data_IF_248354838978
#
_entry.id   IF_248354838978
#
_cell.length_a   1.000
_cell.length_b   1.000
_cell.length_c   1.000
_cell.angle_alpha   90.00
_cell.angle_beta   90.00
_cell.angle_gamma   90.00
#
_symmetry.space_group_name_H-M   'P 1'
#
loop_
_entity.id
_entity.type
_entity.pdbx_description
1 polymer ?
#
# COMPACT_ATOMS: atom_id res chain seq x y z
N UNK A 1 26.68 10.87 -12.72
CA UNK A 1 25.41 10.02 -11.39
C UNK A 1 25.17 8.92 -11.76
N UNK A 2 25.31 8.35 -10.53
CA UNK A 2 24.79 6.92 -10.45
C UNK A 2 23.40 7.06 -10.29
N UNK A 3 22.62 6.35 -11.29
CA UNK A 3 20.89 6.23 -11.81
C UNK A 3 20.33 7.25 -12.53
N UNK A 4 19.01 7.13 -12.94
CA UNK A 4 18.19 7.70 -13.76
C UNK A 4 17.50 8.30 -12.89
N UNK A 5 17.08 9.91 -14.08
CA UNK A 5 16.61 10.77 -12.74
C UNK A 5 15.48 11.10 -13.89
N UNK A 6 15.21 10.33 -15.15
CA UNK A 6 14.14 11.35 -15.71
C UNK A 6 12.67 10.89 -15.31
N UNK A 7 11.46 11.72 -16.13
CA UNK A 7 10.06 11.92 -15.74
C UNK A 7 9.52 10.35 -15.40
N UNK A 8 9.99 9.54 -15.67
CA UNK A 8 9.51 7.79 -15.56
C UNK A 8 9.95 7.08 -15.00
N UNK A 9 10.66 7.80 -13.73
CA UNK A 9 11.13 7.81 -12.56
C UNK A 9 11.18 8.55 -11.40
N UNK A 10 10.83 9.51 -11.68
CA UNK A 10 10.61 10.74 -10.68
C UNK A 10 9.21 10.64 -9.72
N UNK A 11 8.52 10.34 -10.80
CA UNK A 11 7.22 9.67 -10.04
C UNK A 11 7.33 8.73 -8.75
N UNK A 12 7.98 7.79 -8.88
CA UNK A 12 8.77 6.65 -8.08
C UNK A 12 9.09 7.19 -7.11
N UNK A 13 9.98 8.12 -7.01
CA UNK A 13 10.78 8.92 -6.28
C UNK A 13 9.93 9.67 -5.35
N UNK A 14 8.91 10.34 -6.02
CA UNK A 14 7.75 11.28 -5.15
C UNK A 14 6.92 9.87 -4.12
N UNK A 15 6.35 8.87 -4.55
CA UNK A 15 6.02 8.36 -4.34
C UNK A 15 6.63 7.64 -2.90
N UNK A 16 7.83 7.38 -3.18
CA UNK A 16 8.88 6.49 -1.57
C UNK A 16 8.62 7.83 -1.40
N UNK A 17 9.41 9.49 -1.58
CA UNK A 17 9.26 10.12 -0.66
C UNK A 17 8.25 10.37 0.65
N UNK A 18 6.66 10.28 -0.22
CA UNK A 18 6.09 10.27 0.56
C UNK A 18 5.62 9.27 1.59
N UNK A 19 5.92 7.80 1.37
CA UNK A 19 5.85 6.80 1.95
C UNK A 19 6.53 7.09 3.00
N UNK A 20 8.00 7.43 3.23
CA UNK A 20 8.95 7.82 3.81
C UNK A 20 8.37 8.99 4.99
N UNK A 21 7.71 10.12 4.95
CA UNK A 21 7.39 11.13 5.59
C UNK A 21 5.70 10.47 6.40
N UNK A 22 4.74 9.28 5.61
CA UNK A 22 3.55 8.49 6.25
C UNK A 22 4.34 7.94 7.31
N UNK A 23 5.51 6.89 7.15
CA UNK A 23 5.89 6.09 8.19
C UNK A 23 6.48 7.09 9.35
N UNK A 24 7.02 8.28 9.45
CA UNK A 24 7.09 9.14 10.29
C UNK A 24 6.32 9.71 10.80
N UNK A 25 5.48 10.07 10.47
CA UNK A 25 3.64 10.60 10.43
C UNK A 25 3.04 8.97 11.49
N UNK A 26 3.41 8.18 10.93
CA UNK A 26 2.84 7.05 11.60
C UNK A 26 3.97 6.53 13.05
N UNK A 27 4.83 6.84 13.29
CA UNK A 27 5.74 6.61 14.56
C UNK A 27 5.68 7.46 15.75
N UNK A 28 4.81 9.17 15.13
CA UNK A 28 4.89 10.19 15.67
C UNK A 28 3.16 10.25 16.14
N UNK A 29 2.62 9.05 15.97
CA UNK A 29 1.04 9.03 16.47
C UNK A 29 0.33 9.67 15.40
N UNK A 30 0.95 10.23 14.31
CA UNK A 30 -0.16 11.36 13.13
C UNK A 30 -1.06 10.57 12.36
N UNK A 31 -1.08 9.22 12.69
CA UNK A 31 -1.68 8.38 11.81
C UNK A 31 -3.01 8.69 10.86
N UNK A 32 -3.71 9.74 10.90
CA UNK A 32 -4.57 10.01 9.20
C UNK A 32 -3.28 10.24 8.67
N UNK A 33 -2.56 11.71 8.93
CA UNK A 33 -1.69 12.19 7.79
C UNK A 33 -0.46 10.41 7.57
N UNK A 34 -0.53 9.60 8.26
CA UNK A 34 0.57 8.77 7.10
C UNK A 34 -0.56 7.82 6.59
N UNK A 35 -2.30 7.92 7.02
CA UNK A 35 -2.94 6.86 5.52
C UNK A 35 -3.31 8.18 4.52
N UNK A 36 -2.77 9.02 4.79
CA UNK A 36 -2.69 9.60 3.62
C UNK A 36 -1.71 9.96 2.71
N UNK A 37 -0.61 10.11 3.31
CA UNK A 37 0.84 9.96 2.74
C UNK A 37 0.63 8.23 1.77
N UNK A 38 -0.07 7.45 2.24
CA UNK A 38 -0.39 5.90 1.74
C UNK A 38 -1.40 5.80 0.31
N UNK A 39 -2.30 6.77 0.95
CA UNK A 39 -3.33 6.92 -0.49
C UNK A 39 -2.56 7.64 -1.88
N UNK A 40 -1.67 8.57 -1.17
CA UNK A 40 -1.19 9.55 -2.42
C UNK A 40 0.23 8.60 -2.99
N UNK A 41 0.72 8.16 -2.25
CA UNK A 41 1.76 6.75 -3.17
C UNK A 41 1.20 6.04 -3.65
N UNK A 42 -0.19 5.66 -3.33
CA UNK A 42 -0.82 4.76 -4.59
C UNK A 42 -1.42 5.82 -5.66
N UNK A 43 -1.65 6.86 -5.60
CA UNK A 43 -2.22 7.75 -6.55
C UNK A 43 -1.00 7.75 -7.78
N UNK A 44 0.38 8.28 -6.95
CA UNK A 44 1.38 8.10 -7.79
C UNK A 44 2.12 7.09 -8.62
N UNK A 45 1.91 5.80 -8.35
CA UNK A 45 2.08 4.44 -8.83
C UNK A 45 0.85 4.27 -10.07
N UNK A 46 -0.51 4.98 -9.77
CA UNK A 46 -1.36 4.48 -10.70
C UNK A 46 -0.79 5.93 -12.18
N UNK A 47 -0.22 6.80 -11.59
CA UNK A 47 0.14 7.62 -12.86
C UNK A 47 1.48 7.70 -13.44
N UNK A 48 2.61 6.87 -12.61
CA UNK A 48 3.75 6.24 -12.82
C UNK A 48 3.40 5.16 -14.60
N UNK A 49 2.75 4.05 -13.89
CA UNK A 49 2.53 3.27 -14.76
C UNK A 49 1.60 4.26 -16.38
N UNK A 50 0.78 5.45 -16.43
CA UNK A 50 1.06 5.56 -17.32
C UNK A 50 1.69 6.50 -17.98
N UNK A 51 2.54 7.49 -17.18
CA UNK A 51 3.36 8.71 -17.78
C UNK A 51 5.15 7.26 -17.95
N UNK A 52 5.23 6.35 -17.54
CA UNK A 52 6.04 5.39 -18.15
C UNK A 52 6.00 4.66 -19.73
N UNK A 53 4.64 4.72 -20.19
CA UNK A 53 4.09 4.61 -21.46
C UNK A 53 4.21 5.71 -22.39
N UNK A 54 4.29 6.67 -21.82
CA UNK A 54 4.44 8.33 -22.92
C UNK A 54 5.84 8.53 -23.54
N UNK A 55 6.59 7.78 -23.07
CA UNK A 55 8.15 7.82 -23.55
C UNK A 55 8.38 7.46 -24.72
N UNK A 56 8.17 7.79 -25.44
CA UNK A 56 8.30 7.21 -27.04
C UNK A 56 9.82 6.77 -27.52
N UNK A 57 10.95 7.05 -26.63
CA UNK A 57 11.93 6.87 -26.78
C UNK A 57 13.18 6.35 -25.55
N UNK A 58 12.28 5.66 -25.08
CA UNK A 58 12.98 4.62 -23.79
C UNK A 58 14.02 3.53 -24.05
N UNK A 59 15.17 3.94 -23.54
CA UNK A 59 16.23 3.04 -23.68
C UNK A 59 15.85 1.90 -22.90
N UNK A 60 16.10 0.29 -23.46
CA UNK A 60 15.98 -0.82 -22.61
C UNK A 60 16.43 -0.64 -21.31
N UNK A 61 17.77 -0.33 -20.90
CA UNK A 61 18.28 0.35 -19.60
C UNK A 61 17.52 0.81 -18.53
N UNK A 62 16.82 2.29 -19.26
CA UNK A 62 16.23 2.72 -18.42
C UNK A 62 14.80 2.22 -17.97
N UNK A 63 14.52 1.47 -18.51
CA UNK A 63 13.18 0.39 -18.55
C UNK A 63 13.41 -0.77 -17.91
N UNK A 64 14.39 -1.13 -17.91
CA UNK A 64 14.88 -2.04 -16.42
C UNK A 64 14.78 -1.68 -15.35
N UNK A 65 15.43 -0.81 -15.50
CA UNK A 65 15.79 0.22 -14.02
C UNK A 65 14.55 0.59 -13.62
N UNK A 66 13.57 1.02 -14.20
CA UNK A 66 12.49 1.63 -13.94
C UNK A 66 11.69 0.67 -13.77
N UNK A 67 11.30 -0.84 -13.83
CA UNK A 67 11.08 -1.74 -13.22
C UNK A 67 11.47 -2.26 -12.06
N UNK A 68 12.93 -2.44 -11.99
CA UNK A 68 13.65 -2.71 -10.37
C UNK A 68 13.19 -1.44 -9.07
N UNK A 69 13.34 -0.50 -9.54
CA UNK A 69 13.11 0.82 -8.73
C UNK A 69 12.02 0.59 -8.27
N UNK A 70 10.82 0.88 -9.48
CA UNK A 70 9.27 0.25 -9.08
C UNK A 70 8.82 -0.50 -7.86
N UNK A 71 9.94 -1.66 -8.60
CA UNK A 71 9.21 -2.83 -7.14
C UNK A 71 10.11 -2.45 -5.77
N UNK A 72 11.22 -2.11 -6.08
CA UNK A 72 11.67 -1.38 -4.58
C UNK A 72 10.80 -0.26 -3.91
N UNK A 73 10.53 0.40 -4.74
CA UNK A 73 9.17 1.47 -4.21
C UNK A 73 7.84 1.06 -3.92
N UNK A 74 7.94 0.25 -4.09
CA UNK A 74 6.30 -1.02 -4.04
C UNK A 74 6.63 -1.75 -2.91
N UNK A 75 7.69 -2.31 -2.69
CA UNK A 75 7.64 -2.80 -1.08
C UNK A 75 7.69 -1.62 0.28
N UNK A 76 8.38 -0.48 0.15
CA UNK A 76 8.46 0.58 1.23
C UNK A 76 7.14 1.21 1.15
N UNK A 77 6.60 1.54 -0.16
CA UNK A 77 5.17 2.10 -0.34
C UNK A 77 4.28 1.54 0.19
N UNK A 78 4.10 0.09 0.27
CA UNK A 78 2.64 -0.76 0.42
C UNK A 78 3.17 -2.20 1.18
N UNK A 79 4.05 -2.25 1.02
CA UNK A 79 4.61 -3.61 2.28
C UNK A 79 5.02 -2.85 3.61
N UNK A 80 5.90 -1.71 4.08
CA UNK A 80 6.50 -1.48 5.42
C UNK A 80 5.47 -0.12 5.99
N UNK A 81 4.89 0.29 4.72
CA UNK A 81 4.14 1.63 5.74
C UNK A 81 3.01 1.06 6.21
N UNK A 82 1.84 0.14 4.91
CA UNK A 82 0.87 -0.72 5.97
C UNK A 82 1.51 -1.54 7.35
N UNK A 83 2.40 -2.21 7.16
CA UNK A 83 3.18 -2.68 8.52
C UNK A 83 3.25 -1.94 9.68
N UNK A 84 3.72 -0.43 9.40
CA UNK A 84 4.40 0.44 9.92
C UNK A 84 2.58 0.86 10.88
N UNK A 85 1.69 1.40 10.47
CA UNK A 85 0.30 1.51 10.41
C UNK A 85 -0.45 0.69 10.91
N UNK A 86 -0.50 -0.73 10.66
CA UNK A 86 -0.70 -2.19 11.35
C UNK A 86 -0.29 -2.45 12.80
N UNK A 87 0.91 -1.76 13.34
CA UNK A 87 1.26 -2.23 14.26
C UNK A 87 1.01 -1.36 15.55
N UNK A 88 1.18 0.26 14.71
CA UNK A 88 0.66 1.28 15.49
C UNK A 88 -0.74 1.68 16.05
N UNK A 89 -1.63 0.58 14.95
CA UNK A 89 -2.88 1.08 14.95
C UNK A 89 -3.39 -0.33 16.07
N UNK A 90 -2.66 -1.08 16.71
CA UNK A 90 -3.04 -1.95 17.85
C UNK A 90 -2.80 -3.80 17.43
N UNK A 91 -1.77 -4.13 15.95
CA UNK A 91 -1.65 -5.29 16.11
C UNK A 91 -0.39 -5.68 16.42
N UNK A 92 0.32 -5.26 17.94
CA UNK A 92 1.20 -5.23 19.14
C UNK A 92 1.36 -6.22 19.30
N UNK A 93 0.48 -7.58 19.30
CA UNK A 93 0.36 -8.53 20.32
C UNK A 93 1.23 -9.82 19.23
N UNK A 94 1.72 -10.97 19.81
CA UNK A 94 2.89 -11.87 19.15
C UNK A 94 1.76 -12.38 17.83
N UNK A 95 0.48 -12.50 18.09
CA UNK A 95 -0.39 -13.00 16.32
C UNK A 95 -0.13 -12.02 15.58
N UNK A 96 -0.73 -10.88 16.10
CA UNK A 96 -0.39 -9.59 15.40
C UNK A 96 0.67 -9.01 14.35
N UNK A 97 1.71 -9.58 14.91
CA UNK A 97 3.08 -9.19 14.77
C UNK A 97 3.24 -10.51 13.39
N UNK A 98 2.90 -11.75 13.70
CA UNK A 98 3.13 -12.86 12.69
C UNK A 98 2.27 -12.53 11.50
N UNK A 99 1.34 -11.63 11.40
CA UNK A 99 0.43 -11.61 10.34
C UNK A 99 1.06 -10.20 9.62
N UNK A 100 1.43 -9.65 10.79
CA UNK A 100 2.27 -8.40 9.62
C UNK A 100 3.60 -9.32 8.78
N UNK A 101 4.50 -9.61 9.59
CA UNK A 101 5.23 -10.52 9.00
C UNK A 101 4.89 -11.39 8.07
N UNK A 102 3.83 -12.05 7.92
CA UNK A 102 3.76 -12.65 6.63
C UNK A 102 3.02 -11.99 5.69
N UNK A 103 2.15 -10.74 5.96
CA UNK A 103 1.86 -9.61 4.72
C UNK A 103 3.35 -9.18 4.26
N UNK A 104 4.33 -9.40 4.71
CA UNK A 104 5.53 -8.44 3.94
C UNK A 104 6.16 -9.06 3.31
N UNK A 105 6.63 -10.32 3.92
CA UNK A 105 6.87 -11.35 3.11
C UNK A 105 6.15 -11.68 2.28
N UNK A 106 4.76 -12.23 2.18
CA UNK A 106 3.60 -12.27 0.96
C UNK A 106 3.89 -10.94 -0.31
N UNK A 107 4.27 -9.55 0.22
CA UNK A 107 4.19 -8.93 -0.65
C UNK A 107 5.52 -9.07 -1.55
N UNK A 108 6.65 -9.08 -0.67
CA UNK A 108 8.21 -9.63 -1.67
C UNK A 108 7.95 -10.37 -2.14
N UNK A 109 7.36 -11.40 -2.21
CA UNK A 109 7.60 -12.35 -2.46
C UNK A 109 6.59 -12.76 -3.88
N UNK A 110 5.72 -11.84 -3.66
CA UNK A 110 5.09 -11.45 -5.26
C UNK A 110 5.70 -10.86 -5.91
N UNK A 111 6.41 -9.33 -5.54
CA UNK A 111 7.39 -7.88 -6.46
C UNK A 111 7.80 -8.98 -6.91
N UNK A 112 8.73 -10.28 -6.32
CA UNK A 112 10.13 -11.23 -6.80
C UNK A 112 9.66 -11.81 -7.96
N UNK A 113 8.74 -12.71 -7.68
CA UNK A 113 7.86 -13.18 -8.70
C UNK A 113 6.86 -12.90 -9.80
N UNK A 114 6.77 -11.70 -9.84
CA UNK A 114 5.79 -10.68 -10.92
C UNK A 114 7.03 -10.74 -11.80
N UNK A 115 7.86 -9.92 -10.97
CA UNK A 115 9.42 -9.09 -12.12
C UNK A 115 10.02 -10.22 -12.89
N UNK A 116 10.32 -11.64 -12.48
CA UNK A 116 10.94 -12.68 -12.93
C UNK A 116 10.17 -13.32 -13.91
N UNK A 117 8.81 -13.34 -13.47
CA UNK A 117 7.72 -13.51 -15.06
C UNK A 117 7.42 -12.78 -15.67
N UNK A 118 7.70 -11.43 -15.71
CA UNK A 118 7.35 -10.52 -16.30
C UNK A 118 8.83 -10.36 -17.79
N UNK A 119 9.52 -10.62 -16.82
CA UNK A 119 10.91 -10.25 -18.11
C UNK A 119 11.34 -11.55 -18.51
N UNK A 120 11.00 -13.30 -18.29
CA UNK A 120 10.67 -14.26 -18.81
C UNK A 120 9.90 -13.86 -20.29
N UNK A 121 9.27 -13.55 -20.14
CA UNK A 121 7.54 -13.48 -20.86
C UNK A 121 7.98 -12.57 -21.95
N UNK A 122 8.95 -11.13 -21.61
CA UNK A 122 9.31 -10.17 -22.80
C UNK A 122 10.04 -10.87 -23.59
N UNK A 123 11.09 -11.97 -23.03
CA UNK A 123 11.98 -12.82 -24.30
C UNK A 123 10.82 -13.58 -25.04
N UNK A 124 9.66 -14.27 -24.25
CA UNK A 124 9.27 -14.96 -25.18
C UNK A 124 7.64 -14.35 -26.56
N UNK A 125 7.28 -12.74 -25.82
CA UNK A 125 6.37 -12.51 -26.39
C UNK A 125 6.58 -11.24 -26.06
N UNK A 126 5.18 -10.05 -27.57
CA UNK A 126 5.94 -8.61 -27.82
C UNK A 126 4.13 -8.01 -27.35
N UNK A 127 3.27 -8.90 -27.35
CA UNK A 127 1.98 -8.90 -26.90
C UNK A 127 1.92 -8.19 -25.33
N UNK A 128 0.70 -7.48 -25.11
CA UNK A 128 0.09 -6.82 -24.18
C UNK A 128 -0.68 -7.68 -22.92
N UNK A 129 -0.48 -7.95 -21.92
CA UNK A 129 -0.96 -8.18 -21.04
C UNK A 129 -2.76 -7.45 -20.92
N UNK A 130 -4.18 -8.66 -21.44
CA UNK A 130 -5.20 -8.36 -21.04
C UNK A 130 -5.72 -8.69 -19.42
N UNK A 131 -4.87 -9.52 -18.47
CA UNK A 131 -4.68 -9.78 -16.88
C UNK A 131 -4.42 -10.12 -16.11
N UNK A 132 -3.84 -9.44 -14.53
CA UNK A 132 -3.13 -9.40 -13.90
C UNK A 132 -3.30 -11.19 -13.50
N UNK A 133 -2.31 -11.39 -13.01
CA UNK A 133 -2.23 -12.80 -11.85
C UNK A 133 -2.50 -12.28 -10.34
N UNK A 134 -2.90 -12.55 -9.98
CA UNK A 134 -3.48 -12.16 -8.37
C UNK A 134 -3.67 -10.46 -8.23
N UNK A 135 -3.25 -10.39 -6.64
CA UNK A 135 -4.16 -8.78 -6.50
C UNK A 135 -2.81 -8.01 -6.29
N UNK A 136 -2.79 -6.74 -7.10
CA UNK A 136 -1.18 -5.96 -7.11
C UNK A 136 -0.95 -5.40 -5.36
N UNK A 137 0.25 -5.08 -4.96
CA UNK A 137 0.45 -4.62 -3.81
C UNK A 137 -0.04 -3.30 -3.56
N UNK A 138 -0.35 -2.88 -4.46
CA UNK A 138 -1.02 -1.75 -4.46
C UNK A 138 -2.19 -1.53 -4.12
N UNK A 139 -2.79 -2.29 -3.94
CA UNK A 139 -4.42 -2.15 -3.63
C UNK A 139 -4.45 -2.10 -2.04
N UNK A 140 -3.56 -2.24 -1.14
CA UNK A 140 -3.02 -1.46 0.05
C UNK A 140 -3.52 -0.03 0.44
N UNK A 141 -3.18 0.72 -0.94
CA UNK A 141 -3.31 2.00 -0.60
C UNK A 141 -4.89 2.05 -1.02
N UNK A 142 -5.87 1.19 -1.21
CA UNK A 142 -7.31 1.56 -0.91
C UNK A 142 -7.91 0.92 -0.07
N UNK A 143 -7.43 -0.44 0.36
CA UNK A 143 -8.04 -0.82 1.62
C UNK A 143 -8.00 -0.31 2.85
N UNK A 144 -6.91 0.31 2.98
CA UNK A 144 -6.55 0.47 4.15
C UNK A 144 -7.17 1.67 4.84
N UNK A 145 -7.44 3.05 3.30
CA UNK A 145 -7.82 4.32 3.70
C UNK A 145 -9.44 3.64 3.99
N UNK A 146 -10.31 2.65 3.40
CA UNK A 146 -11.37 2.55 3.36
C UNK A 146 -11.95 1.59 4.49
N UNK A 147 -11.06 0.85 5.25
CA UNK A 147 -11.23 0.55 6.56
C UNK A 147 -11.36 1.58 7.38
N UNK A 148 -10.44 2.52 7.43
CA UNK A 148 -10.42 3.39 7.99
C UNK A 148 -12.00 3.99 8.13
N UNK A 149 -11.89 4.24 7.18
CA UNK A 149 -13.64 5.20 7.15
C UNK A 149 -14.56 3.89 7.89
N UNK A 150 -14.48 2.84 7.01
CA UNK A 150 -15.76 1.52 7.70
C UNK A 150 -15.29 1.68 9.23
N UNK A 151 -14.16 1.96 9.95
CA UNK A 151 -14.27 2.17 10.78
C UNK A 151 -14.63 3.33 12.64
N UNK A 152 -15.39 3.98 11.43
CA UNK A 152 -16.36 5.02 12.04
C UNK A 152 -17.84 4.58 12.07
N UNK A 153 -18.29 3.32 11.52
CA UNK A 153 -19.31 2.62 11.92
C UNK A 153 -18.96 1.97 13.12
N UNK A 154 -18.43 1.30 13.67
CA UNK A 154 -17.93 0.59 14.67
C UNK A 154 -17.96 1.17 15.95
N UNK A 155 -18.28 0.83 17.28
CA UNK A 155 -18.69 1.73 18.37
C UNK A 155 -17.39 1.41 19.09
N UNK A 156 -16.34 0.03 19.12
CA UNK A 156 -15.36 -0.17 20.31
C UNK A 156 -14.62 -0.55 19.36
N UNK A 157 -13.33 0.08 19.66
CA UNK A 157 -12.26 -0.17 19.32
C UNK A 157 -11.50 -1.31 18.61
N UNK A 158 -11.83 -2.70 19.51
CA UNK A 158 -11.66 -3.95 19.46
C UNK A 158 -12.21 -4.63 18.43
N UNK A 159 -13.12 -3.86 17.84
CA UNK A 159 -13.86 -4.77 16.80
C UNK A 159 -13.01 -3.95 15.08
N UNK A 160 -12.55 -2.96 15.42
CA UNK A 160 -11.40 -2.47 14.22
C UNK A 160 -10.14 -2.96 13.77
N UNK A 161 -9.74 -3.89 15.35
CA UNK A 161 -8.17 -4.35 15.00
C UNK A 161 -8.69 -5.17 14.75
N UNK A 162 -9.65 -6.03 15.31
CA UNK A 162 -9.94 -7.60 14.88
C UNK A 162 -10.22 -7.09 13.32
N UNK A 163 -11.15 -6.46 12.43
CA UNK A 163 -11.19 -6.21 10.71
C UNK A 163 -9.63 -6.06 10.13
N UNK A 164 -8.67 -5.03 11.37
CA UNK A 164 -7.65 -4.79 10.63
C UNK A 164 -7.04 -6.37 10.32
N UNK A 165 -6.55 -7.25 11.84
CA UNK A 165 -5.82 -8.41 11.38
C UNK A 165 -6.66 -9.53 10.32
N UNK A 166 -8.42 -9.66 10.20
CA UNK A 166 -8.34 -9.86 9.00
C UNK A 166 -8.14 -9.48 7.53
N UNK A 167 -8.50 -8.00 7.43
CA UNK A 167 -7.95 -7.07 6.01
C UNK A 167 -6.17 -7.53 6.02
N UNK A 168 -5.24 -7.19 7.00
CA UNK A 168 -3.79 -7.69 6.55
C UNK A 168 -3.31 -9.15 5.97
N UNK A 169 -4.21 -10.21 6.95
CA UNK A 169 -4.22 -11.65 6.73
C UNK A 169 -4.41 -11.94 5.31
N UNK A 170 -5.92 -11.59 5.09
CA UNK A 170 -6.39 -11.97 4.02
C UNK A 170 -6.01 -11.39 2.37
N UNK A 171 -5.83 -9.85 2.42
CA UNK A 171 -4.42 -8.97 1.44
C UNK A 171 -3.28 -9.86 1.36
N UNK A 172 -2.62 -10.05 2.55
CA UNK A 172 -1.49 -11.16 2.64
C UNK A 172 -1.61 -12.41 1.83
N UNK A 173 -2.60 -13.36 2.18
CA UNK A 173 -2.82 -14.39 0.93
C UNK A 173 -3.31 -14.17 -0.30
N UNK A 174 -3.92 -13.14 -0.79
CA UNK A 174 -4.30 -12.94 -2.08
C UNK A 174 -3.30 -12.10 -2.31
N UNK A 175 -2.12 -11.81 -1.94
CA UNK A 175 -0.82 -11.66 -2.71
C UNK A 175 -0.28 -12.85 -3.37
N UNK A 176 -0.19 -14.33 -2.53
CA UNK A 176 0.30 -15.44 -2.97
C UNK A 176 -0.45 -16.29 -3.69
N UNK A 177 -1.93 -16.31 -3.20
CA UNK A 177 -2.87 -17.01 -4.28
C UNK A 177 -2.94 -16.52 -5.40
N UNK A 178 -3.00 -17.57 -6.22
CA UNK A 178 -2.89 -17.68 -7.70
C UNK A 178 -4.75 -17.75 -8.54
N UNK A 179 -5.10 -16.63 -8.73
CA UNK A 179 -5.93 -16.02 -9.41
C UNK A 179 -6.05 -14.96 -10.55
N UNK A 180 -7.04 -15.55 -11.38
CA UNK A 180 -7.11 -14.61 -12.69
C UNK A 180 -7.79 -12.60 -12.11
N UNK A 181 -7.27 -11.89 -11.78
CA UNK A 181 -7.20 -10.37 -11.42
C UNK A 181 -7.53 -9.78 -13.14
N UNK A 182 -9.19 -9.44 -13.16
CA UNK A 182 -9.07 -8.43 -14.51
C UNK A 182 -8.65 -7.15 -13.95
N UNK A 183 -7.56 -6.36 -14.68
CA UNK A 183 -7.30 -4.73 -14.64
C UNK A 183 -8.33 -4.23 -15.24
N UNK A 184 -8.62 -3.38 -13.89
CA UNK A 184 -9.83 -1.73 -14.08
C UNK A 184 -9.60 -1.44 -15.19
N UNK A 185 -11.15 -0.69 -15.81
CA UNK A 185 -10.54 0.42 -16.61
C UNK A 185 -10.42 1.49 -16.48
N UNK A 186 -9.93 2.39 -17.08
CA UNK A 186 -10.02 3.70 -16.89
C UNK A 186 -10.83 4.83 -16.08
N UNK A 187 -12.19 3.85 -16.37
CA UNK A 187 -13.60 4.44 -15.78
C UNK A 187 -13.65 3.90 -14.60
N UNK A 188 -13.62 2.67 -13.90
CA UNK A 188 -13.56 1.97 -13.05
C UNK A 188 -11.54 2.76 -11.93
N UNK A 189 -11.05 3.05 -12.12
CA UNK A 189 -9.66 3.91 -11.83
C UNK A 189 -10.41 5.03 -11.56
N UNK A 190 -10.66 6.10 -11.82
CA UNK A 190 -11.05 6.57 -11.65
C UNK A 190 -12.49 7.12 -10.40
N UNK A 191 -13.58 6.41 -10.48
CA UNK A 191 -14.44 5.77 -9.73
C UNK A 191 -13.79 5.01 -8.01
N UNK A 192 -12.43 4.57 -8.13
CA UNK A 192 -11.71 4.24 -6.97
C UNK A 192 -10.54 5.28 -6.58
N UNK A 193 -10.29 6.25 -7.02
CA UNK A 193 -9.15 7.68 -6.98
C UNK A 193 -10.62 8.43 -6.28
N UNK A 194 -11.44 8.52 -6.71
CA UNK A 194 -13.06 9.60 -6.16
C UNK A 194 -12.99 8.85 -4.75
N UNK A 195 -13.44 7.85 -4.54
CA UNK A 195 -13.63 6.77 -3.24
C UNK A 195 -12.91 7.19 -2.57
N UNK A 196 -11.46 6.61 -2.50
CA UNK A 196 -10.08 7.22 -1.74
C UNK A 196 -9.98 8.77 -1.44
N UNK A 197 -10.41 9.14 -2.49
CA UNK A 197 -10.50 10.95 -2.02
C UNK A 197 -11.02 11.12 -1.11
N UNK A 198 -12.47 10.71 -1.09
CA UNK A 198 -13.87 10.86 -0.10
C UNK A 198 -13.24 10.60 1.31
N UNK A 199 -12.48 8.92 1.40
CA UNK A 199 -12.39 8.25 2.21
C UNK A 199 -11.00 9.29 3.08
N UNK A 200 -10.05 9.51 2.20
CA UNK A 200 -9.16 10.10 3.09
C UNK A 200 -9.37 11.75 3.65
N UNK A 201 -10.33 12.72 3.20
CA UNK A 201 -11.77 13.76 3.13
C UNK A 201 -12.21 13.31 4.77
N UNK A 202 -12.73 12.43 4.68
CA UNK A 202 -13.45 11.87 5.90
C UNK A 202 -12.45 11.90 7.39
N UNK A 203 -11.19 10.66 7.04
CA UNK A 203 -10.00 10.47 8.06
C UNK A 203 -10.06 11.49 8.61
N UNK A 204 -9.32 12.99 7.54
CA UNK A 204 -8.57 14.36 7.77
C UNK A 204 -9.79 15.06 8.53
N UNK A 205 -11.10 15.07 7.98
CA UNK A 205 -12.15 15.87 8.84
C UNK A 205 -12.78 15.71 10.03
N UNK A 206 -13.62 14.10 10.13
CA UNK A 206 -13.43 13.68 11.22
C UNK A 206 -12.86 13.19 12.41
N UNK A 207 -12.46 14.50 12.61
CA UNK A 207 -10.89 13.83 13.66
C UNK A 207 -11.59 13.62 15.11
N UNK A 208 -12.84 13.92 15.33
CA UNK A 208 -13.41 13.73 17.02
C UNK A 208 -13.41 12.11 17.04
N UNK A 209 -13.42 11.10 16.66
CA UNK A 209 -13.44 9.97 16.29
C UNK A 209 -12.11 9.55 16.48
N UNK A 210 -10.65 10.09 16.17
CA UNK A 210 -9.58 8.97 16.40
C UNK A 210 -8.79 9.51 17.42
N UNK A 211 -8.80 10.52 18.01
CA UNK A 211 -8.77 11.02 19.35
C UNK A 211 -8.82 9.70 20.61
N UNK A 212 -9.81 9.15 20.72
CA UNK A 212 -10.84 8.07 20.93
C UNK A 212 -9.81 6.85 20.86
N UNK A 213 -8.84 6.61 19.40
CA UNK A 213 -8.51 5.40 19.22
C UNK A 213 -7.03 5.59 19.71
N UNK A 214 -6.35 6.88 19.49
CA UNK A 214 -4.76 7.15 20.54
C UNK A 214 -5.09 6.60 22.20
N UNK A 215 -5.96 7.54 22.38
CA UNK A 215 -6.16 7.43 23.91
C UNK A 215 -6.41 5.97 24.27
N UNK A 216 -7.13 5.29 23.69
CA UNK A 216 -7.46 3.68 24.03
C UNK A 216 -6.24 3.04 23.81
N UNK A 217 -5.48 3.15 22.72
CA UNK A 217 -4.57 2.37 22.14
C UNK A 217 -3.15 2.84 23.40
N UNK A 218 -3.34 4.00 23.64
CA UNK A 218 -2.30 4.57 24.95
C UNK A 218 -2.85 3.47 26.24
N UNK A 219 -4.21 3.82 26.37
CA UNK A 219 -4.71 3.06 27.97
C UNK A 219 -4.42 1.71 27.61
N UNK A 220 -4.45 0.78 26.42
CA UNK A 220 -4.01 -0.61 26.21
C UNK A 220 -2.60 -0.74 26.92
N UNK A 221 -1.56 0.11 26.28
CA UNK A 221 -0.25 -0.12 26.28
C UNK A 221 0.34 -0.15 28.07
N UNK A 222 -0.75 1.44 28.79
CA UNK A 222 -0.38 1.51 30.00
C UNK A 222 -1.27 0.03 31.03
N UNK A 223 -2.08 -0.58 30.67
CA UNK A 223 -2.59 -1.59 31.30
C UNK A 223 -2.00 -3.46 30.85
N UNK A 224 -1.30 -3.03 29.70
CA UNK A 224 -0.69 -4.48 28.76
C UNK A 224 0.79 -4.38 29.23
N UNK A 225 1.17 -3.52 30.06
CA UNK A 225 2.32 -3.46 31.17
C UNK A 225 2.65 -4.24 32.47
N UNK A 226 1.66 -5.18 32.66
CA UNK A 226 1.43 -6.01 33.84
C UNK A 226 1.18 -7.36 33.87
N UNK A 227 1.56 -7.75 32.38
CA UNK A 227 1.61 -9.59 32.33
C UNK A 227 2.86 -9.70 31.19
#
# INVERSE_FOLDING_TARGET
MIGFYDYTVIMTYISVVSSMIGIFCAVTDHISAAVCCLAFSGLCDMFDGKIARTKKNRTDEEKCFGIQIDSLADIVCFGILPIVLGFKLGMCHVYGIAILLFYGLAGLIRLAYFNVMEEKRQNETSENRKYYQGLPITSMSVVLPLLFVVSLLFPEYKWFVVLLHIAMLTVGLLFILDFKFRKPTNRELVIIVAVVAVAVLLVLFYNEGWWKFNYLYKFSMERGGNL
#
